data_IF_584355588020
#
_entry.id   IF_584355588020
#
_cell.length_a   1.000
_cell.length_b   1.000
_cell.length_c   1.000
_cell.angle_alpha   90.00
_cell.angle_beta   90.00
_cell.angle_gamma   90.00
#
_symmetry.space_group_name_H-M   'P 1'
#
loop_
_entity.id
_entity.type
_entity.pdbx_description
1 polymer ?
#
# COMPACT_ATOMS: atom_id res chain seq x y z
N UNK A 1 1.87 -13.95 2.55
CA UNK A 1 2.65 -12.95 2.08
C UNK A 1 3.44 -12.63 3.52
N UNK A 2 4.78 -12.59 3.68
CA UNK A 2 5.45 -11.70 4.57
C UNK A 2 5.96 -10.87 4.03
N UNK A 3 6.00 -9.87 5.42
CA UNK A 3 6.88 -8.35 5.24
C UNK A 3 7.75 -8.27 3.97
N UNK A 4 9.10 -8.84 4.30
CA UNK A 4 9.78 -9.00 3.52
C UNK A 4 9.94 -9.26 1.82
N UNK A 5 8.98 -10.25 1.79
CA UNK A 5 8.61 -10.38 0.56
C UNK A 5 7.64 -9.19 -0.42
N UNK A 6 7.11 -8.09 0.46
CA UNK A 6 6.51 -6.99 0.09
C UNK A 6 7.64 -6.00 -0.29
N UNK A 7 8.87 -5.99 1.18
CA UNK A 7 9.73 -4.87 0.87
C UNK A 7 11.06 -5.34 -0.88
N UNK A 8 11.26 -6.47 -0.10
CA UNK A 8 11.96 -6.61 -1.36
C UNK A 8 11.42 -6.35 -3.48
N UNK A 9 10.06 -6.15 -3.45
CA UNK A 9 9.19 -5.51 -4.26
C UNK A 9 8.99 -4.26 -4.69
N UNK A 10 8.64 -3.64 -3.37
CA UNK A 10 8.71 -1.94 -3.57
C UNK A 10 9.65 -1.58 -3.54
N UNK A 11 10.98 -1.90 -2.88
CA UNK A 11 12.20 -1.01 -2.63
C UNK A 11 12.75 -1.39 -4.29
N UNK A 12 12.35 -1.86 -5.24
CA UNK A 12 12.81 -2.18 -6.67
C UNK A 12 12.21 -1.35 -7.28
N UNK A 13 10.82 -0.65 -6.50
CA UNK A 13 10.38 0.88 -7.34
C UNK A 13 11.53 2.02 -7.24
N UNK A 14 11.53 3.14 -7.78
CA UNK A 14 12.44 4.64 -7.96
C UNK A 14 12.09 5.03 -6.52
N UNK A 15 13.06 6.41 -5.94
CA UNK A 15 12.95 6.76 -4.80
C UNK A 15 11.86 6.57 -3.64
N UNK A 16 11.76 5.29 -3.32
CA UNK A 16 11.23 4.54 -2.21
C UNK A 16 12.27 4.01 -1.19
N UNK A 17 11.22 4.87 -0.04
CA UNK A 17 12.50 5.23 1.46
C UNK A 17 11.07 4.43 2.48
N UNK A 18 11.70 3.99 3.31
CA UNK A 18 10.97 3.76 4.87
C UNK A 18 10.85 3.95 5.94
N UNK A 19 9.66 4.59 6.77
CA UNK A 19 9.58 5.35 7.47
C UNK A 19 8.56 4.94 8.61
N UNK A 20 8.70 5.53 9.79
CA UNK A 20 7.94 5.26 11.07
C UNK A 20 6.77 6.49 11.55
N UNK A 21 6.69 7.04 10.63
CA UNK A 21 5.76 8.59 11.02
C UNK A 21 4.77 8.19 12.30
N UNK A 22 4.17 7.02 12.30
CA UNK A 22 3.05 6.90 13.17
C UNK A 22 3.36 5.84 14.31
N UNK A 23 4.70 5.36 14.16
CA UNK A 23 5.30 4.78 15.58
C UNK A 23 5.47 3.12 15.22
N UNK A 24 5.77 2.35 16.15
CA UNK A 24 6.58 1.06 16.21
C UNK A 24 5.22 0.08 15.46
N UNK A 25 5.67 -0.57 14.39
CA UNK A 25 4.98 -1.19 14.03
C UNK A 25 4.02 -0.99 12.87
N UNK A 26 3.89 0.25 12.54
CA UNK A 26 3.24 0.66 11.03
C UNK A 26 4.50 1.14 10.23
N UNK A 27 4.64 0.50 8.86
CA UNK A 27 6.00 0.76 8.41
C UNK A 27 5.38 1.14 7.09
N UNK A 28 5.77 2.48 6.78
CA UNK A 28 5.45 3.27 5.80
C UNK A 28 6.06 3.62 4.88
N UNK A 29 5.75 3.14 3.43
CA UNK A 29 6.55 3.09 2.24
C UNK A 29 6.45 4.58 1.32
N UNK A 30 7.21 5.49 1.44
CA UNK A 30 6.85 6.95 0.88
C UNK A 30 8.11 6.53 -0.47
N UNK A 31 7.52 7.89 -1.35
CA UNK A 31 7.98 7.90 -2.40
C UNK A 31 8.25 9.28 -2.21
N UNK A 32 10.14 9.98 -2.83
CA UNK A 32 10.14 11.19 -2.57
C UNK A 32 11.44 12.03 -2.08
N UNK A 33 11.79 13.06 -2.17
CA UNK A 33 12.63 13.37 -0.95
C UNK A 33 12.75 13.49 0.36
N UNK A 34 13.65 12.96 1.48
CA UNK A 34 12.84 12.71 2.44
C UNK A 34 13.44 14.32 2.90
N UNK A 35 13.14 14.39 4.56
CA UNK A 35 12.46 14.02 5.11
C UNK A 35 11.15 13.71 4.94
N UNK A 36 10.23 14.55 3.89
CA UNK A 36 8.60 14.54 3.62
C UNK A 36 8.13 13.25 2.85
N UNK A 37 8.46 13.37 1.43
CA UNK A 37 7.44 12.67 0.64
C UNK A 37 6.04 11.75 0.70
N UNK A 38 5.44 11.64 0.06
CA UNK A 38 4.37 10.83 -0.35
C UNK A 38 3.89 9.37 0.03
N UNK A 39 3.34 8.72 1.02
CA UNK A 39 2.83 7.84 1.11
C UNK A 39 2.27 6.81 -0.14
N UNK A 40 3.15 5.72 -0.29
CA UNK A 40 2.60 5.02 -1.35
C UNK A 40 1.88 3.74 -0.70
N UNK A 41 2.49 2.68 0.49
CA UNK A 41 2.38 1.82 1.11
C UNK A 41 2.27 2.00 2.68
N UNK A 42 1.12 1.22 3.18
CA UNK A 42 1.28 1.10 4.73
C UNK A 42 1.49 -0.46 4.92
N UNK A 43 2.37 -0.71 6.03
CA UNK A 43 2.10 -2.01 6.31
C UNK A 43 2.04 -1.98 7.81
N UNK A 44 1.45 -3.30 8.23
CA UNK A 44 0.94 -3.16 9.53
C UNK A 44 1.86 -4.58 9.96
N UNK A 45 2.64 -4.22 10.78
CA UNK A 45 4.10 -5.53 11.02
C UNK A 45 3.74 -6.76 11.65
N UNK A 46 2.62 -6.25 12.77
CA UNK A 46 2.34 -7.25 13.64
C UNK A 46 0.82 -7.89 13.21
N UNK A 47 0.36 -7.70 12.44
CA UNK A 47 -0.62 -8.33 11.40
C UNK A 47 -0.39 -9.72 11.19
N UNK A 48 -1.02 -11.18 11.32
CA UNK A 48 -1.39 -11.94 10.54
C UNK A 48 -2.51 -12.81 10.50
N UNK A 49 -3.30 -12.68 9.53
CA UNK A 49 -1.94 -12.40 7.98
C UNK A 49 -1.37 -11.28 8.11
N UNK A 50 -0.80 -10.46 6.96
CA UNK A 50 -0.05 -9.08 7.16
C UNK A 50 -1.34 -8.62 6.41
N UNK A 51 -1.38 -7.13 6.58
CA UNK A 51 -2.27 -5.97 6.03
C UNK A 51 -1.56 -5.20 5.43
N UNK A 52 -1.70 -4.30 4.32
CA UNK A 52 -1.38 -3.73 3.65
C UNK A 52 -2.04 -2.65 2.91
N UNK A 53 -2.27 -1.14 3.04
CA UNK A 53 -2.71 -0.48 2.84
C UNK A 53 -1.56 0.50 1.78
N UNK A 54 -2.83 0.67 0.53
CA UNK A 54 -2.31 1.00 -0.78
C UNK A 54 -2.96 2.68 -1.38
N UNK A 55 -2.95 3.35 -1.50
CA UNK A 55 -3.43 4.11 -2.75
C UNK A 55 -4.11 3.80 -3.89
N UNK A 56 -5.17 4.08 -4.41
CA UNK A 56 -6.05 3.61 -5.22
C UNK A 56 -7.26 4.47 -6.21
N UNK A 57 -7.57 4.13 -6.97
CA UNK A 57 -8.10 4.82 -8.37
C UNK A 57 -9.61 4.54 -7.81
N UNK A 58 -10.57 5.68 -7.33
CA UNK A 58 -11.72 5.24 -6.54
C UNK A 58 -12.51 4.12 -6.90
N UNK A 59 -12.68 4.17 -8.23
CA UNK A 59 -13.93 3.10 -9.32
C UNK A 59 -12.87 1.64 -8.85
N UNK A 60 -11.47 1.87 -8.85
CA UNK A 60 -10.97 0.46 -9.12
C UNK A 60 -11.11 0.00 -7.48
N UNK A 61 -10.86 0.99 -6.45
CA UNK A 61 -11.29 0.66 -5.24
C UNK A 61 -12.02 0.16 -4.59
N UNK A 62 -13.06 0.72 -5.23
CA UNK A 62 -14.91 0.10 -4.85
C UNK A 62 -15.13 -1.23 -5.46
N UNK A 63 -14.59 -1.59 -6.62
CA UNK A 63 -14.87 -2.58 -7.04
C UNK A 63 -13.91 -3.42 -6.43
N UNK A 64 -12.93 -3.67 -6.03
CA UNK A 64 -11.94 -4.68 -5.30
C UNK A 64 -12.91 -4.85 -4.13
N UNK A 65 -13.38 -3.90 -3.40
CA UNK A 65 -14.18 -4.07 -1.86
C UNK A 65 -15.13 -4.77 -2.64
N UNK A 66 -15.83 -4.49 -3.38
CA UNK A 66 -16.99 -5.27 -3.91
C UNK A 66 -16.91 -6.77 -3.91
N UNK A 67 -15.35 -7.09 -4.82
CA UNK A 67 -15.30 -8.27 -5.24
C UNK A 67 -14.62 -9.39 -4.00
N UNK A 68 -13.35 -8.75 -3.39
CA UNK A 68 -12.71 -9.37 -2.42
C UNK A 68 -13.12 -9.23 -0.62
N UNK A 69 -13.16 -10.33 -0.08
CA UNK A 69 -13.48 -10.10 1.13
C UNK A 69 -12.51 -9.43 1.62
N UNK A 70 -11.49 -9.81 1.07
CA UNK A 70 -10.01 -9.14 1.50
C UNK A 70 -9.44 -8.27 1.33
N UNK A 71 -10.18 -7.27 0.96
CA UNK A 71 -9.98 -5.51 0.78
C UNK A 71 -11.26 -5.03 1.14
N UNK A 72 -10.58 -4.01 2.20
CA UNK A 72 -11.27 -3.27 2.88
C UNK A 72 -10.94 -2.07 2.49
N UNK A 73 -11.98 -0.40 3.18
CA UNK A 73 -11.58 0.76 2.83
C UNK A 73 -10.39 0.08 3.77
N UNK A 74 -9.55 1.81 3.83
CA UNK A 74 -8.22 2.14 4.42
C UNK A 74 -8.70 2.66 5.74
N UNK A 75 -7.83 1.38 6.57
CA UNK A 75 -8.59 2.04 8.13
C UNK A 75 -7.79 3.60 8.34
N UNK A 76 -7.95 3.94 8.83
CA UNK A 76 -7.97 5.71 9.28
C UNK A 76 -6.88 6.28 8.24
N UNK A 77 -7.31 5.66 7.19
CA UNK A 77 -7.45 6.76 6.05
C UNK A 77 -8.37 7.21 5.00
N UNK A 78 -8.29 8.14 4.18
CA UNK A 78 -9.55 8.28 3.28
C UNK A 78 -10.04 6.94 2.26
N UNK A 79 -11.04 6.87 2.66
CA UNK A 79 -11.59 5.30 2.18
C UNK A 79 -11.84 5.56 0.70
N UNK A 80 -12.19 6.83 0.17
CA UNK A 80 -12.27 7.04 -1.34
C UNK A 80 -11.21 6.60 -1.88
N UNK A 81 -9.84 6.96 -1.67
CA UNK A 81 -8.53 6.56 -2.10
C UNK A 81 -7.91 5.62 -1.59
N UNK A 82 -8.17 4.77 -0.77
CA UNK A 82 -7.30 3.85 0.73
C UNK A 82 -8.04 2.37 0.38
N UNK A 83 -7.16 1.14 0.13
CA UNK A 83 -7.78 0.37 0.41
C UNK A 83 -6.97 -0.66 1.52
N UNK A 84 -7.44 -1.12 1.96
CA UNK A 84 -6.45 -2.36 3.07
C UNK A 84 -6.76 -3.74 2.61
N UNK A 85 -5.74 -4.36 2.56
CA UNK A 85 -5.65 -5.96 1.49
C UNK A 85 -5.11 -6.81 3.02
N UNK A 86 -6.33 -7.48 3.49
CA UNK A 86 -5.51 -8.46 4.05
C UNK A 86 -4.87 -9.30 3.16
N UNK A 87 -3.85 -9.79 3.52
CA UNK A 87 -2.84 -10.91 2.69
C UNK A 87 -3.27 -12.57 2.78
N UNK A 88 -4.53 -12.86 3.38
CA UNK A 88 -5.08 -13.99 3.23
C UNK A 88 -4.58 -15.34 2.00
N UNK A 89 -4.35 -14.83 1.25
CA UNK A 89 -3.85 -15.39 -0.37
C UNK A 89 -5.26 -15.63 -1.19
N UNK A 90 -6.01 -14.58 -1.28
CA UNK A 90 -7.56 -14.52 -1.66
C UNK A 90 -7.09 -13.69 -3.33
N UNK A 91 -6.02 -12.49 -3.12
CA UNK A 91 -5.14 -12.15 -3.89
C UNK A 91 -3.58 -12.58 -4.17
N UNK A 92 -3.40 -13.09 -5.18
CA UNK A 92 -2.06 -13.97 -5.60
C UNK A 92 -0.84 -12.19 -5.36
N UNK A 93 -0.08 -12.86 -5.02
CA UNK A 93 1.39 -12.09 -4.59
C UNK A 93 1.16 -10.94 -6.18
N UNK A 94 1.54 -11.55 -7.05
CA UNK A 94 1.50 -10.60 -8.24
C UNK A 94 0.14 -9.50 -8.00
N UNK A 95 -1.05 -9.85 -8.02
CA UNK A 95 -1.95 -9.41 -7.96
C UNK A 95 -1.82 -8.05 -7.05
N UNK A 96 -0.90 -8.29 -5.67
CA UNK A 96 -1.14 -7.19 -4.76
C UNK A 96 0.23 -6.87 -5.30
N UNK A 97 0.84 -6.59 -6.17
CA UNK A 97 2.36 -6.11 -6.20
C UNK A 97 1.65 -5.48 -7.56
N UNK A 98 0.92 -5.83 -8.57
CA UNK A 98 0.35 -4.75 -9.45
C UNK A 98 -0.53 -3.33 -8.91
N UNK A 99 -0.89 -4.00 -7.85
CA UNK A 99 -1.57 -3.21 -6.70
C UNK A 99 -1.11 -2.05 -6.15
N UNK A 100 0.19 -2.46 -5.64
CA UNK A 100 1.02 -1.58 -5.17
C UNK A 100 1.79 -0.72 -5.80
N UNK A 101 2.03 -1.43 -7.34
CA UNK A 101 2.67 -0.78 -8.58
C UNK A 101 1.96 0.64 -8.76
N UNK A 102 0.14 0.37 -9.08
CA UNK A 102 -0.52 1.10 -9.12
C UNK A 102 -0.47 2.59 -8.16
N UNK A 103 -0.56 1.72 -6.80
CA UNK A 103 -0.44 2.93 -6.45
C UNK A 103 0.58 4.04 -5.92
N UNK A 104 1.80 3.37 -6.38
CA UNK A 104 3.18 4.22 -6.75
C UNK A 104 2.88 5.04 -7.78
N UNK A 105 2.16 4.96 -9.53
CA UNK A 105 2.24 5.15 -10.21
C UNK A 105 1.25 6.79 -9.99
N UNK A 106 0.22 6.29 -8.83
CA UNK A 106 -0.67 7.74 -8.42
C UNK A 106 0.07 8.77 -7.77
N UNK A 107 0.92 7.85 -6.71
CA UNK A 107 1.71 8.97 -5.99
C UNK A 107 2.69 9.93 -7.21
N UNK A 108 3.45 8.92 -7.94
CA UNK A 108 4.47 9.69 -8.74
C UNK A 108 3.74 10.77 -9.77
N UNK A 109 2.46 10.58 -10.49
CA UNK A 109 1.87 11.11 -11.47
C UNK A 109 1.55 12.65 -10.60
N UNK A 110 1.10 12.35 -9.51
CA UNK A 110 0.42 13.44 -8.70
C UNK A 110 1.55 14.20 -8.29
N UNK A 111 2.70 13.87 -7.76
CA UNK A 111 4.47 14.36 -7.41
C UNK A 111 4.99 15.65 -8.85
N UNK A 112 4.51 15.22 -10.06
CA UNK A 112 4.83 15.62 -10.88
C UNK A 112 4.20 16.93 -11.58
N UNK A 113 3.09 17.10 -10.84
CA UNK A 113 2.48 18.71 -10.75
C UNK A 113 3.27 19.56 -9.76
#
# INVERSE_FOLDING_TARGET
>A
MKQQQFEDYIFTLSKIWLDYPFGEGMAVYKYGTQPEGKIVAIVAEKSDPLRISLKCDPQLAEMLRERYESVLPGYHLNKKHWNTIICSGQLSYDEIFDLTRHSYELVNKNSDL
#
